data_IF_607042989175
#
_entry.id   IF_607042989175
#
_cell.length_a   1.000
_cell.length_b   1.000
_cell.length_c   1.000
_cell.angle_alpha   90.00
_cell.angle_beta   90.00
_cell.angle_gamma   90.00
#
_symmetry.space_group_name_H-M   'P 1'
#
loop_
_entity.id
_entity.type
_entity.pdbx_description
1 polymer ?
#
# COMPACT_ATOMS: atom_id res chain seq x y z
N UNK A 1 -11.34 10.46 7.49
CA UNK A 1 -10.83 9.63 9.04
C UNK A 1 -11.31 8.10 9.23
N UNK A 2 -10.46 7.36 9.43
CA UNK A 2 -10.32 5.75 9.14
C UNK A 2 -10.66 5.28 10.21
N UNK A 3 -10.48 5.61 11.53
CA UNK A 3 -11.15 5.34 12.61
C UNK A 3 -12.34 5.35 12.79
N UNK A 4 -13.21 6.11 12.26
CA UNK A 4 -14.40 6.01 12.12
C UNK A 4 -15.58 5.13 11.04
N UNK A 5 -15.90 4.14 12.29
CA UNK A 5 -16.68 3.04 11.62
C UNK A 5 -17.12 3.20 10.42
N UNK A 6 -18.14 4.00 10.61
CA UNK A 6 -19.28 4.50 9.72
C UNK A 6 -18.82 5.05 8.09
N UNK A 7 -17.31 5.74 8.22
CA UNK A 7 -16.49 5.54 6.93
C UNK A 7 -15.97 4.98 6.22
N UNK A 8 -15.57 3.47 7.09
CA UNK A 8 -15.12 2.72 6.41
C UNK A 8 -16.58 1.59 5.78
N UNK A 9 -17.18 1.59 6.59
CA UNK A 9 -18.79 0.93 6.19
C UNK A 9 -18.80 1.96 4.96
N UNK A 10 -18.98 2.83 4.64
CA UNK A 10 -19.46 3.59 3.34
C UNK A 10 -18.42 3.28 2.54
N UNK A 11 -17.40 2.93 2.47
CA UNK A 11 -16.06 2.72 1.50
C UNK A 11 -16.38 1.30 1.51
N UNK A 12 -16.86 0.40 1.95
CA UNK A 12 -17.50 -0.88 1.61
C UNK A 12 -18.45 -1.09 0.69
N UNK A 13 -19.40 -0.14 1.39
CA UNK A 13 -20.74 -0.01 1.00
C UNK A 13 -20.68 0.69 -1.38
N UNK A 14 -19.21 1.24 -1.27
CA UNK A 14 -19.16 1.93 -2.88
C UNK A 14 -18.47 0.54 -3.17
N UNK A 15 -17.42 -0.26 -2.62
CA UNK A 15 -16.86 -1.16 -3.09
C UNK A 15 -17.81 -2.51 -3.68
N UNK A 16 -18.95 -2.64 -2.77
CA UNK A 16 -20.01 -3.53 -3.12
C UNK A 16 -20.60 -3.08 -4.08
N UNK A 17 -21.12 -1.88 -4.15
CA UNK A 17 -22.16 -1.41 -5.27
C UNK A 17 -21.11 -1.35 -6.76
N UNK A 18 -19.98 -1.30 -6.82
CA UNK A 18 -19.44 -1.39 -7.94
C UNK A 18 -18.86 -2.89 -8.32
N UNK A 19 -19.11 -3.26 -7.10
CA UNK A 19 -18.72 -5.45 -7.68
C UNK A 19 -19.81 -6.28 -7.65
N UNK A 20 -21.15 -5.43 -7.48
CA UNK A 20 -22.25 -5.99 -7.57
C UNK A 20 -22.89 -6.07 -8.90
N UNK A 21 -22.93 -4.51 -9.48
CA UNK A 21 -23.25 -4.16 -10.96
C UNK A 21 -22.57 -3.76 -11.77
N UNK A 22 -20.65 -4.40 -11.47
CA UNK A 22 -20.54 -4.20 -12.69
C UNK A 22 -19.66 -5.49 -12.65
N UNK A 23 -19.47 -6.18 -14.10
CA UNK A 23 -18.41 -7.20 -14.75
C UNK A 23 -16.86 -6.57 -14.65
N UNK A 24 -16.39 -6.84 -13.07
CA UNK A 24 -15.21 -6.56 -12.95
C UNK A 24 -14.23 -7.06 -12.74
N UNK A 25 -13.29 -7.49 -12.94
CA UNK A 25 -12.14 -8.85 -12.87
C UNK A 25 -11.34 -8.31 -11.67
N UNK A 26 -11.24 -6.79 -10.91
CA UNK A 26 -10.88 -6.48 -9.58
C UNK A 26 -10.63 -5.13 -9.43
N UNK A 27 -11.05 -4.89 -8.31
CA UNK A 27 -10.92 -4.01 -7.42
C UNK A 27 -9.99 -3.47 -6.84
N UNK A 28 -8.85 -2.51 -7.21
CA UNK A 28 -7.70 -2.05 -7.02
C UNK A 28 -7.34 -0.42 -6.30
N UNK A 29 -6.91 -0.42 -5.06
CA UNK A 29 -6.24 0.62 -4.74
C UNK A 29 -5.23 1.57 -4.67
N UNK A 30 -5.45 2.47 -4.58
CA UNK A 30 -3.56 2.93 -4.81
C UNK A 30 -3.27 3.71 -3.22
N UNK A 31 -2.53 4.01 -2.73
CA UNK A 31 -1.49 4.51 -1.44
C UNK A 31 -1.80 5.42 -0.92
N UNK A 32 -2.94 5.92 -1.24
CA UNK A 32 -3.76 7.32 -0.16
C UNK A 32 -4.39 6.87 1.15
N UNK A 33 -3.79 5.60 2.02
CA UNK A 33 -4.48 5.40 3.10
C UNK A 33 -4.73 6.79 3.50
N UNK A 34 -3.46 7.22 4.81
CA UNK A 34 -3.11 8.30 5.32
C UNK A 34 -2.77 9.36 4.20
N UNK A 35 -3.15 10.68 4.17
CA UNK A 35 -2.61 11.97 3.45
C UNK A 35 -0.86 11.62 3.74
N UNK A 36 -0.47 11.53 2.52
CA UNK A 36 1.03 12.05 2.30
C UNK A 36 1.49 13.16 3.40
N UNK A 37 2.23 12.83 4.67
CA UNK A 37 2.96 14.10 5.60
C UNK A 37 3.41 15.73 4.73
N UNK A 38 2.71 16.43 5.27
CA UNK A 38 3.62 18.12 4.87
C UNK A 38 4.26 18.44 6.42
N UNK A 39 4.93 18.63 6.06
CA UNK A 39 6.69 19.57 7.51
C UNK A 39 5.59 20.58 8.45
N UNK A 40 5.80 19.87 9.55
CA UNK A 40 5.31 20.58 10.27
C UNK A 40 3.51 20.03 10.94
N UNK A 41 2.72 19.53 9.86
CA UNK A 41 1.16 19.25 10.05
C UNK A 41 1.08 17.68 10.94
N UNK A 42 0.54 17.52 11.71
CA UNK A 42 0.31 16.26 12.11
C UNK A 42 -1.57 15.80 11.22
N UNK A 43 -2.01 14.58 11.45
CA UNK A 43 -3.32 14.44 10.56
C UNK A 43 -4.40 14.78 11.69
N UNK A 44 -5.29 15.44 11.64
CA UNK A 44 -5.93 16.07 12.55
C UNK A 44 -7.07 15.02 13.20
N UNK A 45 -6.61 14.14 13.69
CA UNK A 45 -7.45 13.12 14.06
C UNK A 45 -6.98 12.29 15.76
N UNK A 46 -6.59 13.56 16.72
CA UNK A 46 -6.41 13.78 17.89
C UNK A 46 -7.75 13.67 18.83
N UNK A 47 -9.00 13.82 18.25
CA UNK A 47 -10.25 13.89 18.81
C UNK A 47 -10.61 12.22 19.12
N UNK A 48 -10.59 11.41 17.61
CA UNK A 48 -10.66 10.17 17.48
C UNK A 48 -9.59 9.26 18.04
N UNK A 49 -8.68 9.77 17.80
CA UNK A 49 -7.70 9.17 18.86
C UNK A 49 -7.88 9.30 20.58
N UNK A 50 -8.15 10.10 21.10
CA UNK A 50 -8.90 10.18 22.62
C UNK A 50 -9.84 8.89 22.61
N UNK A 51 -11.35 9.27 21.91
CA UNK A 51 -12.00 8.38 21.58
C UNK A 51 -11.95 6.79 21.36
N UNK A 52 -11.26 6.44 20.41
CA UNK A 52 -10.81 5.16 20.08
C UNK A 52 -9.92 4.56 20.33
N UNK A 53 -8.82 5.19 20.88
CA UNK A 53 -7.37 4.84 20.76
C UNK A 53 -7.35 3.77 22.00
N UNK A 54 -8.23 3.50 22.61
CA UNK A 54 -7.39 3.20 24.03
C UNK A 54 -7.33 1.75 23.66
N UNK A 55 -6.25 1.40 24.54
CA UNK A 55 -5.39 0.32 24.47
C UNK A 55 -4.62 0.00 23.55
N UNK A 56 -3.79 0.94 22.95
CA UNK A 56 -2.57 1.00 22.30
C UNK A 56 -1.39 1.94 22.73
N UNK A 57 -0.59 2.02 22.47
CA UNK A 57 0.75 2.57 22.97
C UNK A 57 1.02 3.58 22.21
N UNK A 58 0.71 3.58 20.80
CA UNK A 58 1.36 4.90 20.09
C UNK A 58 0.45 5.34 19.48
N UNK A 59 -0.10 6.55 18.76
CA UNK A 59 -1.19 6.78 17.87
C UNK A 59 -0.84 5.83 16.53
N UNK A 60 0.89 6.10 15.78
CA UNK A 60 0.86 5.75 15.04
C UNK A 60 0.38 3.79 14.37
N UNK A 61 0.92 2.82 15.81
CA UNK A 61 -0.05 1.91 15.41
C UNK A 61 -1.73 1.53 15.29
N UNK A 62 -1.94 2.51 16.29
CA UNK A 62 -3.74 2.86 16.00
C UNK A 62 -3.98 3.15 14.43
N UNK A 63 -3.17 4.20 13.64
CA UNK A 63 -3.59 4.47 12.57
C UNK A 63 -3.52 3.18 11.59
N UNK A 64 -2.26 2.76 11.48
CA UNK A 64 -1.73 1.66 10.83
C UNK A 64 -3.21 -0.15 11.15
N UNK A 65 -3.59 0.36 12.62
CA UNK A 65 -4.36 -0.55 12.81
C UNK A 65 -5.66 0.00 12.04
N UNK A 66 -5.99 1.24 11.97
CA UNK A 66 -7.18 1.64 11.20
C UNK A 66 -7.37 1.27 9.80
N UNK A 67 -6.13 1.07 9.02
CA UNK A 67 -5.95 1.04 7.77
C UNK A 67 -6.20 -0.62 7.34
N UNK A 68 -5.44 -1.37 8.51
CA UNK A 68 -5.49 -3.14 8.40
C UNK A 68 -7.06 -3.57 8.39
N UNK A 69 -7.79 -2.94 9.60
CA UNK A 69 -9.55 -2.79 9.52
C UNK A 69 -9.89 -2.56 8.07
N UNK A 70 -9.93 -1.76 7.79
CA UNK A 70 -10.06 -1.18 6.21
C UNK A 70 -9.85 -2.50 5.53
N UNK A 71 -8.66 -2.44 4.75
CA UNK A 71 -8.04 -3.37 3.95
C UNK A 71 -8.69 -4.72 4.22
N UNK A 72 -9.17 -5.59 5.22
CA UNK A 72 -9.83 -6.58 6.14
C UNK A 72 -11.23 -6.20 5.52
N UNK A 73 -11.52 -5.24 5.79
CA UNK A 73 -13.34 -4.95 5.64
C UNK A 73 -13.53 -5.34 4.48
N UNK A 74 -12.83 -4.49 3.48
CA UNK A 74 -12.91 -4.41 1.98
C UNK A 74 -12.87 -5.61 1.11
N UNK A 75 -11.34 -6.72 1.70
CA UNK A 75 -11.50 -7.90 1.35
C UNK A 75 -12.34 -8.58 1.13
N UNK A 76 -13.08 -9.07 2.52
CA UNK A 76 -14.26 -9.39 3.21
C UNK A 76 -15.49 -9.32 2.30
N UNK A 77 -15.55 -7.62 2.18
CA UNK A 77 -16.76 -7.64 1.08
C UNK A 77 -16.88 -7.92 -0.28
N UNK A 78 -15.35 -7.83 -1.13
CA UNK A 78 -15.25 -8.49 -2.22
C UNK A 78 -15.82 -10.01 -2.59
N UNK A 79 -15.27 -11.00 -1.79
CA UNK A 79 -15.37 -11.98 -1.19
C UNK A 79 -16.77 -12.67 -1.28
N UNK A 80 -17.89 -11.97 -0.18
CA UNK A 80 -19.10 -11.75 -0.25
C UNK A 80 -20.00 -11.88 -1.54
N UNK A 81 -19.32 -10.84 -1.95
CA UNK A 81 -20.21 -10.30 -3.26
C UNK A 81 -19.43 -11.30 -4.59
N UNK A 82 -18.70 -11.29 -4.63
CA UNK A 82 -18.25 -11.86 -5.83
C UNK A 82 -16.74 -12.74 -5.49
N UNK A 83 -16.42 -14.21 -5.29
CA UNK A 83 -15.21 -14.72 -4.67
C UNK A 83 -14.52 -14.46 -5.71
N UNK A 84 -14.56 -14.44 -6.97
CA UNK A 84 -13.56 -14.70 -8.06
C UNK A 84 -13.30 -13.23 -7.86
N UNK A 85 -13.98 -12.12 -8.13
CA UNK A 85 -12.86 -10.57 -8.05
C UNK A 85 -11.89 -10.21 -7.46
N UNK A 86 -10.83 -9.97 -7.53
CA UNK A 86 -9.42 -9.89 -6.99
C UNK A 86 -9.66 -8.89 -6.09
N UNK A 87 -8.64 -8.35 -5.72
CA UNK A 87 -8.85 -7.20 -4.83
C UNK A 87 -6.95 -6.88 -4.35
N UNK A 88 -6.53 -5.65 -5.42
CA UNK A 88 -5.30 -5.47 -5.06
C UNK A 88 -4.52 -4.30 -4.82
N UNK A 89 -3.61 -3.81 -4.36
CA UNK A 89 -3.32 -2.10 -3.91
C UNK A 89 -1.62 -2.00 -4.79
N UNK A 90 -1.51 -0.62 -4.80
CA UNK A 90 -0.35 -0.18 -5.48
C UNK A 90 0.16 0.79 -4.52
N UNK A 91 0.87 0.26 -3.24
CA UNK A 91 1.57 0.82 -2.01
C UNK A 91 2.79 1.87 -2.74
N UNK A 92 3.24 2.95 -1.74
CA UNK A 92 4.00 3.08 -1.94
C UNK A 92 5.49 2.53 -2.32
N UNK A 93 6.44 2.43 -3.04
CA UNK A 93 7.53 2.11 -3.66
C UNK A 93 8.59 1.48 -2.55
N UNK A 94 8.17 2.38 -1.31
CA UNK A 94 9.49 1.50 -0.22
C UNK A 94 8.36 1.45 1.17
N UNK A 95 8.99 0.25 1.51
CA UNK A 95 7.67 -0.34 2.94
C UNK A 95 8.53 -0.05 3.97
N UNK A 96 9.60 -0.12 4.04
CA UNK A 96 10.53 0.75 5.37
C UNK A 96 12.03 0.90 4.99
N UNK A 97 12.33 1.84 5.44
CA UNK A 97 14.12 1.90 5.49
C UNK A 97 14.91 1.34 6.27
N UNK A 98 15.96 0.51 5.68
CA UNK A 98 16.88 -0.35 6.68
C UNK A 98 17.13 -0.04 7.99
N UNK A 99 17.30 1.95 7.84
CA UNK A 99 17.92 2.64 9.12
C UNK A 99 16.56 2.10 10.07
N UNK A 100 15.09 2.10 9.44
CA UNK A 100 14.65 2.21 11.06
C UNK A 100 13.70 0.42 10.97
N UNK A 101 13.87 -0.04 10.29
CA UNK A 101 13.69 -2.03 10.48
C UNK A 101 15.35 -2.32 9.52
N UNK A 102 15.86 -3.55 10.06
CA UNK A 102 17.14 -4.21 9.57
C UNK A 102 16.59 -5.12 8.71
N UNK A 103 15.41 -5.38 8.40
CA UNK A 103 14.83 -6.34 7.45
C UNK A 103 14.11 -5.01 6.01
N UNK A 104 13.93 -3.51 6.52
CA UNK A 104 13.62 -2.95 5.39
C UNK A 104 14.92 -2.94 3.98
N UNK A 105 14.11 -2.02 3.17
CA UNK A 105 15.24 -1.71 2.08
C UNK A 105 16.22 -0.93 2.00
N UNK A 106 17.59 -1.10 1.49
CA UNK A 106 18.53 0.10 1.47
C UNK A 106 18.35 1.59 0.56
N UNK A 107 16.71 2.20 1.48
CA UNK A 107 16.56 3.30 1.27
C UNK A 107 16.40 4.38 2.16
N UNK A 108 16.26 5.64 1.66
CA UNK A 108 15.87 6.81 2.44
C UNK A 108 15.18 7.34 1.89
N UNK A 109 14.08 7.54 2.13
CA UNK A 109 12.37 7.98 1.16
C UNK A 109 11.20 7.60 2.81
N UNK A 110 10.34 8.17 2.00
CA UNK A 110 9.38 8.18 2.56
C UNK A 110 8.66 6.68 2.45
N UNK A 111 8.02 6.77 3.76
CA UNK A 111 7.64 4.82 3.76
C UNK A 111 6.44 4.39 4.23
N UNK A 112 6.26 3.06 3.51
CA UNK A 112 4.39 3.23 3.70
C UNK A 112 4.27 2.83 5.37
N UNK A 113 4.87 2.09 6.05
CA UNK A 113 4.67 1.33 7.18
C UNK A 113 4.89 2.83 8.22
N UNK A 114 6.03 3.56 8.40
CA UNK A 114 5.85 4.56 9.05
C UNK A 114 5.50 6.37 8.87
N UNK A 115 5.58 6.29 8.05
CA UNK A 115 4.84 7.29 6.95
C UNK A 115 2.79 7.29 6.62
N UNK A 116 3.40 6.38 6.18
CA UNK A 116 1.70 6.18 5.53
C UNK A 116 0.91 5.42 6.38
N UNK A 117 1.35 4.74 7.24
CA UNK A 117 0.45 3.91 8.47
C UNK A 117 0.11 2.10 7.49
N UNK A 118 0.90 2.23 6.52
CA UNK A 118 0.36 1.16 5.83
C UNK A 118 0.83 0.02 6.15
N UNK A 119 0.55 -1.23 6.62
CA UNK A 119 1.54 -2.18 6.79
C UNK A 119 1.25 -3.05 5.94
N UNK A 120 1.72 -3.31 4.52
CA UNK A 120 1.33 -3.85 3.80
C UNK A 120 1.95 -5.35 3.52
N UNK A 121 2.61 -5.56 4.14
CA UNK A 121 2.96 -7.06 4.31
C UNK A 121 2.27 -7.69 5.30
N UNK A 122 1.61 -7.49 5.88
CA UNK A 122 0.28 -7.69 7.07
C UNK A 122 -0.45 -8.28 6.31
N UNK A 123 -0.67 -7.80 5.08
CA UNK A 123 -2.00 -7.54 4.29
C UNK A 123 -1.95 -8.66 2.94
N UNK A 124 0.05 -8.36 2.52
CA UNK A 124 -0.02 -9.89 1.97
C UNK A 124 0.19 -11.33 2.39
N UNK A 125 0.46 -11.21 4.01
CA UNK A 125 0.76 -12.42 4.63
C UNK A 125 -0.51 -13.08 5.03
N UNK A 126 -1.67 -12.16 5.58
CA UNK A 126 -2.82 -12.32 5.78
C UNK A 126 -3.92 -12.87 4.73
N UNK A 127 -3.39 -12.81 3.27
CA UNK A 127 -3.94 -13.22 2.06
C UNK A 127 -5.26 -12.33 1.96
N UNK A 128 -5.13 -10.43 2.21
CA UNK A 128 -6.09 -10.19 2.28
C UNK A 128 -6.26 -8.86 0.99
N UNK A 129 -4.76 -9.00 0.42
CA UNK A 129 -4.66 -8.48 -1.00
C UNK A 129 -4.10 -9.86 -1.80
N UNK A 130 -5.27 -10.16 -3.35
CA UNK A 130 -4.64 -10.95 -3.97
C UNK A 130 -3.09 -10.62 -4.88
N UNK A 131 -2.47 -9.03 -5.01
CA UNK A 131 -1.48 -9.19 -5.59
C UNK A 131 -1.21 -7.52 -5.29
N UNK A 132 0.21 -7.44 -5.01
CA UNK A 132 0.74 -6.33 -4.97
C UNK A 132 1.12 -5.34 -6.12
N UNK A 133 1.41 -4.44 -6.29
CA UNK A 133 1.60 -3.59 -7.24
C UNK A 133 2.62 -2.12 -6.82
N UNK A 134 4.03 -2.44 -6.02
CA UNK A 134 4.57 -1.28 -5.58
C UNK A 134 4.89 -0.37 -6.59
N UNK A 135 4.95 1.52 -6.01
CA UNK A 135 4.86 2.20 -7.00
C UNK A 135 6.52 2.71 -6.85
N UNK A 136 7.37 1.88 -7.75
CA UNK A 136 8.38 2.21 -7.98
C UNK A 136 9.31 2.95 -8.84
N UNK A 137 8.92 4.15 -8.97
CA UNK A 137 8.94 5.30 -10.11
C UNK A 137 10.20 6.09 -10.48
N UNK A 138 11.51 5.37 -9.67
CA UNK A 138 13.40 5.69 -9.80
C UNK A 138 13.93 4.60 -10.87
N UNK A 139 15.15 5.25 -11.17
CA UNK A 139 15.45 5.01 -11.94
C UNK A 139 16.49 3.83 -11.13
N UNK A 140 17.54 3.19 -12.06
CA UNK A 140 18.63 2.26 -11.44
C UNK A 140 19.45 3.11 -11.26
N UNK A 141 19.90 2.85 -9.90
CA UNK A 141 21.08 3.71 -9.48
C UNK A 141 20.87 5.09 -8.74
N UNK A 142 19.42 5.29 -8.41
CA UNK A 142 19.26 5.88 -7.71
C UNK A 142 19.25 6.18 -5.81
N UNK A 143 20.07 7.18 -5.61
CA UNK A 143 20.82 7.02 -4.40
C UNK A 143 20.14 6.83 -3.16
N UNK A 144 18.77 7.54 -3.20
CA UNK A 144 17.93 7.30 -2.13
C UNK A 144 16.81 5.84 -2.38
N UNK A 145 16.72 5.55 -3.51
CA UNK A 145 15.41 4.64 -3.74
C UNK A 145 16.27 3.80 -5.07
N UNK A 146 16.79 2.95 -4.95
CA UNK A 146 17.00 2.32 -6.44
C UNK A 146 16.65 1.43 -6.82
N UNK A 147 16.43 1.21 -8.06
CA UNK A 147 14.94 0.30 -8.54
C UNK A 147 14.99 -0.90 -8.50
N UNK A 148 16.66 -1.12 -8.93
CA UNK A 148 16.93 -2.53 -9.05
C UNK A 148 17.40 -3.28 -7.33
N UNK A 149 17.07 -2.56 -5.88
CA UNK A 149 17.36 -3.20 -5.03
C UNK A 149 15.78 -3.37 -4.40
N UNK A 150 14.74 -2.20 -4.60
CA UNK A 150 13.35 -2.91 -4.15
C UNK A 150 12.96 -3.21 -5.32
N UNK A 151 13.37 -3.80 -6.44
CA UNK A 151 12.32 -4.90 -6.99
C UNK A 151 12.79 -6.14 -6.48
N UNK A 152 13.71 -6.59 -5.98
CA UNK A 152 14.56 -7.66 -5.66
C UNK A 152 13.99 -7.73 -3.86
N UNK A 153 13.70 -6.45 -3.01
CA UNK A 153 13.05 -6.61 -1.68
C UNK A 153 11.79 -6.70 -1.48
N UNK A 154 11.18 -6.47 -2.89
CA UNK A 154 9.17 -6.62 -3.00
C UNK A 154 9.30 -8.40 -3.05
N UNK A 155 10.19 -8.66 -4.52
CA UNK A 155 10.24 -9.68 -5.10
C UNK A 155 9.98 -10.95 -3.87
N UNK A 156 11.45 -10.81 -2.59
CA UNK A 156 11.50 -11.47 -1.43
C UNK A 156 10.45 -11.49 -0.33
N UNK A 157 9.59 -10.20 -0.68
CA UNK A 157 7.96 -10.46 0.33
C UNK A 157 7.21 -10.65 -0.56
N UNK A 158 7.09 -11.06 -1.41
CA UNK A 158 5.56 -11.28 -1.51
C UNK A 158 4.99 -12.54 -1.45
N UNK A 159 5.52 -12.92 -0.49
CA UNK A 159 4.58 -14.06 -0.28
C UNK A 159 3.79 -14.99 -0.85
N UNK A 160 4.51 -15.55 -1.99
CA UNK A 160 3.60 -16.33 -2.93
C UNK A 160 2.32 -15.63 -3.76
N UNK A 161 1.95 -14.13 -3.37
CA UNK A 161 1.07 -13.20 -4.07
C UNK A 161 1.75 -12.87 -5.21
N UNK A 162 0.65 -12.52 -6.45
CA UNK A 162 1.52 -11.79 -7.80
C UNK A 162 1.79 -10.74 -7.34
N UNK A 163 3.48 -10.72 -7.89
CA UNK A 163 4.14 -8.69 -7.71
C UNK A 163 4.17 -8.35 -9.17
N UNK A 164 3.60 -7.04 -9.26
CA UNK A 164 3.69 -6.61 -10.71
C UNK A 164 4.37 -4.91 -10.22
N UNK A 165 5.11 -4.12 -11.10
CA UNK A 165 5.91 -3.52 -10.34
C UNK A 165 5.05 -1.92 -11.34
N UNK A 166 4.84 -1.48 -10.47
CA UNK A 166 4.25 0.10 -10.97
C UNK A 166 5.19 0.85 -11.70
N UNK A 167 5.23 1.10 -12.80
CA UNK A 167 6.30 2.26 -13.45
C UNK A 167 6.08 3.83 -13.71
N UNK A 168 6.62 4.43 -13.83
CA UNK A 168 6.15 6.07 -14.80
C UNK A 168 6.92 6.28 -16.17
N UNK A 169 5.46 5.71 -17.02
CA UNK A 169 5.96 5.81 -18.33
C UNK A 169 6.08 6.81 -18.87
N UNK A 170 6.03 7.75 -18.02
CA UNK A 170 6.74 9.17 -18.69
C UNK A 170 7.94 9.22 -18.19
N UNK A 171 8.84 9.12 -17.52
CA UNK A 171 9.72 9.29 -16.96
C UNK A 171 10.73 7.90 -17.89
N UNK A 172 10.25 6.93 -18.49
CA UNK A 172 10.69 5.29 -18.67
C UNK A 172 10.85 5.94 -20.40
N UNK A 173 10.02 6.85 -21.23
CA UNK A 173 9.96 7.17 -22.29
C UNK A 173 10.45 8.62 -22.56
N UNK A 174 10.54 9.62 -21.81
CA UNK A 174 11.57 10.78 -22.09
C UNK A 174 12.69 10.78 -21.52
N UNK A 175 13.15 10.14 -20.77
CA UNK A 175 14.90 10.04 -20.39
C UNK A 175 15.08 8.25 -21.53
N UNK A 176 16.63 8.62 -21.55
CA UNK A 176 16.95 7.22 -21.94
C UNK A 176 17.39 5.98 -21.03
N UNK A 177 16.62 6.06 -20.00
CA UNK A 177 16.38 4.93 -19.01
C UNK A 177 15.25 3.77 -19.65
N UNK A 178 15.32 3.29 -20.82
CA UNK A 178 14.79 2.34 -21.89
C UNK A 178 15.32 1.12 -21.04
N UNK A 179 16.62 0.96 -20.47
CA UNK A 179 17.03 -0.04 -20.25
C UNK A 179 16.07 -0.62 -18.80
N UNK A 180 15.13 -0.01 -17.98
CA UNK A 180 14.68 -0.42 -17.17
C UNK A 180 13.69 -1.57 -17.51
N UNK A 181 13.12 -1.56 -18.75
CA UNK A 181 11.93 -2.23 -19.36
C UNK A 181 13.06 -3.73 -19.73
N UNK A 182 13.89 -3.37 -20.19
CA UNK A 182 14.48 -4.68 -20.86
C UNK A 182 15.04 -5.77 -19.85
N UNK A 183 15.53 -5.24 -18.82
CA UNK A 183 16.64 -6.14 -18.02
C UNK A 183 15.17 -6.61 -16.81
N UNK A 184 13.96 -6.83 -17.13
CA UNK A 184 13.11 -7.78 -16.23
C UNK A 184 12.07 -8.69 -17.18
N UNK A 185 12.45 -8.45 -18.29
CA UNK A 185 11.75 -9.33 -19.08
C UNK A 185 12.05 -11.05 -19.88
N UNK A 186 13.39 -10.92 -19.52
CA UNK A 186 13.80 -12.50 -19.40
C UNK A 186 13.43 -13.32 -18.68
#
# INVERSE_FOLDING_TARGET
>A
DLALPENRKYICKIVRDIVTRYDVDAIHMDDYFYPYPNPGEDFPDHVSFAQYGRGYSNKADWRRDNVNVLIKEIHETVRECKPWVKFGVSPFGIYRNKKNDPNGSDTRGLQNYDDLYADVLMWINNGWVDYNIPQIYWEIGHPAADYDNLIHWWAKHAASRPLFIGQDVMRTVNKADARRSEEHTS
#
